data_IF_298889384018
#
_entry.id   IF_298889384018
#
_cell.length_a   1.000
_cell.length_b   1.000
_cell.length_c   1.000
_cell.angle_alpha   90.00
_cell.angle_beta   90.00
_cell.angle_gamma   90.00
#
_symmetry.space_group_name_H-M   'P 1'
#
loop_
_entity.id
_entity.type
_entity.pdbx_description
1 polymer ?
2 non-polymer ?
3 non-polymer ?
4 water ?
#
# COMPACT_ATOMS: atom_id res chain seq x y z
N UNK A 1 0.49 -8.79 9.19
CA UNK A 1 -0.74 -8.03 9.43
C UNK A 1 -0.73 -6.71 8.67
N UNK A 2 -1.90 -6.32 8.17
CA UNK A 2 -2.01 -5.11 7.35
C UNK A 2 -1.88 -3.88 8.23
N UNK A 3 -0.95 -3.00 7.88
CA UNK A 3 -0.76 -1.73 8.55
C UNK A 3 -1.19 -0.59 7.63
N UNK A 4 -1.31 0.60 8.21
CA UNK A 4 -1.65 1.79 7.43
C UNK A 4 -0.57 2.07 6.39
N UNK A 5 0.70 1.83 6.75
CA UNK A 5 1.78 2.07 5.81
C UNK A 5 1.72 1.10 4.62
N UNK A 6 1.21 -0.11 4.83
CA UNK A 6 1.05 -1.03 3.71
C UNK A 6 -0.05 -0.56 2.78
N UNK A 7 -1.11 0.04 3.33
CA UNK A 7 -2.22 0.51 2.51
C UNK A 7 -1.81 1.71 1.67
N UNK A 8 -1.07 2.66 2.25
CA UNK A 8 -0.57 3.78 1.47
C UNK A 8 0.42 3.31 0.41
N UNK A 9 1.27 2.34 0.75
CA UNK A 9 2.23 1.82 -0.21
C UNK A 9 1.52 1.11 -1.36
N UNK A 10 0.42 0.41 -1.07
CA UNK A 10 -0.37 -0.20 -2.14
C UNK A 10 -0.92 0.86 -3.08
N UNK A 11 -1.34 2.01 -2.54
CA UNK A 11 -1.80 3.10 -3.39
C UNK A 11 -0.67 3.66 -4.24
N UNK A 12 0.56 3.65 -3.73
CA UNK A 12 1.68 4.17 -4.50
C UNK A 12 1.99 3.27 -5.69
N UNK A 13 1.87 1.95 -5.51
CA UNK A 13 2.07 1.03 -6.63
C UNK A 13 1.06 1.27 -7.74
N UNK A 14 -0.19 1.54 -7.37
CA UNK A 14 -1.21 1.82 -8.38
C UNK A 14 -1.02 3.21 -8.98
N UNK A 15 -0.66 4.19 -8.16
CA UNK A 15 -0.51 5.56 -8.65
C UNK A 15 0.77 5.76 -9.44
N UNK A 16 1.82 4.99 -9.15
CA UNK A 16 3.09 5.14 -9.85
C UNK A 16 3.32 4.08 -10.91
N UNK A 17 2.76 2.88 -10.74
CA UNK A 17 2.75 1.88 -11.78
C UNK A 17 3.85 0.85 -11.71
N UNK A 18 4.90 1.11 -10.95
CA UNK A 18 5.99 0.16 -10.81
C UNK A 18 6.51 0.20 -9.38
N UNK A 19 7.24 -0.86 -9.02
CA UNK A 19 7.85 -0.93 -7.70
C UNK A 19 8.93 0.14 -7.53
N UNK A 20 9.67 0.43 -8.60
CA UNK A 20 10.74 1.41 -8.51
C UNK A 20 10.20 2.83 -8.43
N UNK A 21 9.16 3.15 -9.21
CA UNK A 21 8.60 4.49 -9.18
C UNK A 21 7.89 4.76 -7.85
N UNK A 22 7.17 3.76 -7.33
CA UNK A 22 6.50 3.94 -6.05
C UNK A 22 7.50 4.12 -4.92
N UNK A 23 8.64 3.42 -4.99
CA UNK A 23 9.66 3.58 -3.96
C UNK A 23 10.23 4.99 -3.96
N UNK A 24 10.42 5.58 -5.15
CA UNK A 24 10.92 6.95 -5.22
C UNK A 24 9.93 7.92 -4.58
N UNK A 25 8.63 7.69 -4.78
CA UNK A 25 7.62 8.54 -4.17
C UNK A 25 7.62 8.40 -2.65
N UNK A 26 7.72 7.17 -2.15
CA UNK A 26 7.65 6.90 -0.72
C UNK A 26 8.98 7.12 0.00
N UNK A 27 9.98 7.69 -0.68
CA UNK A 27 11.29 7.96 -0.08
C UNK A 27 11.93 6.69 0.46
N UNK A 28 11.78 5.59 -0.28
CA UNK A 28 12.39 4.32 0.06
C UNK A 28 13.13 3.79 -1.16
N UNK A 29 14.02 2.83 -0.91
CA UNK A 29 14.71 2.17 -2.01
C UNK A 29 13.80 1.09 -2.61
N UNK A 30 14.13 0.69 -3.85
CA UNK A 30 13.30 -0.28 -4.55
C UNK A 30 13.36 -1.65 -3.88
N UNK A 31 14.54 -2.06 -3.41
CA UNK A 31 14.66 -3.37 -2.78
C UNK A 31 13.98 -3.39 -1.41
N UNK A 32 14.10 -2.29 -0.66
CA UNK A 32 13.45 -2.24 0.65
C UNK A 32 11.93 -2.29 0.52
N UNK A 33 11.38 -1.66 -0.52
CA UNK A 33 9.95 -1.76 -0.77
C UNK A 33 9.56 -3.19 -1.15
N UNK A 34 10.36 -3.82 -2.01
CA UNK A 34 10.09 -5.21 -2.37
C UNK A 34 10.23 -6.12 -1.16
N UNK A 35 11.17 -5.82 -0.26
CA UNK A 35 11.34 -6.62 0.94
C UNK A 35 10.16 -6.44 1.89
N UNK A 36 9.62 -5.22 1.97
CA UNK A 36 8.47 -4.98 2.84
C UNK A 36 7.25 -5.75 2.35
N UNK A 37 7.06 -5.84 1.03
CA UNK A 37 5.88 -6.51 0.50
C UNK A 37 5.97 -8.03 0.67
N UNK A 38 7.09 -8.63 0.24
CA UNK A 38 7.26 -10.06 0.42
C UNK A 38 7.20 -10.44 1.89
N UNK A 39 7.71 -9.58 2.77
CA UNK A 39 7.57 -9.79 4.20
C UNK A 39 6.10 -9.80 4.61
N UNK A 40 5.31 -8.87 4.07
CA UNK A 40 3.88 -8.85 4.37
C UNK A 40 3.17 -10.04 3.75
N UNK A 41 3.51 -10.38 2.50
CA UNK A 41 2.89 -11.51 1.83
C UNK A 41 3.17 -12.82 2.56
N UNK A 42 4.34 -12.94 3.18
CA UNK A 42 4.67 -14.16 3.91
C UNK A 42 3.78 -14.33 5.13
N UNK A 43 3.54 -13.25 5.88
CA UNK A 43 2.72 -13.37 7.08
C UNK A 43 1.24 -13.50 6.74
N UNK A 44 0.77 -12.81 5.70
CA UNK A 44 -0.64 -12.90 5.32
C UNK A 44 -0.98 -14.26 4.73
N UNK A 45 -0.04 -14.89 4.03
CA UNK A 45 -0.28 -16.17 3.40
C UNK A 45 -0.64 -16.11 1.93
N UNK A 46 -0.54 -14.94 1.30
CA UNK A 46 -0.89 -14.80 -0.11
C UNK A 46 -0.10 -13.63 -0.69
N UNK A 47 -0.03 -13.61 -2.02
CA UNK A 47 0.69 -12.56 -2.73
C UNK A 47 -0.23 -11.39 -3.05
N UNK A 48 0.36 -10.20 -3.08
CA UNK A 48 -0.39 -8.97 -3.33
C UNK A 48 -0.32 -8.51 -4.78
N UNK A 49 0.77 -8.78 -5.48
CA UNK A 49 0.88 -8.42 -6.89
C UNK A 49 1.67 -9.49 -7.62
N UNK A 50 1.43 -9.59 -8.93
CA UNK A 50 1.97 -10.67 -9.73
C UNK A 50 3.48 -10.53 -9.84
N UNK A 51 4.19 -11.60 -9.47
CA UNK A 51 5.64 -11.61 -9.54
C UNK A 51 6.12 -11.47 -10.99
N UNK A 52 7.16 -10.66 -11.18
CA UNK A 52 7.83 -10.49 -12.47
C UNK A 52 6.98 -9.73 -13.48
N UNK A 53 5.74 -9.42 -13.14
CA UNK A 53 4.82 -8.83 -14.10
C UNK A 53 5.30 -7.46 -14.57
N UNK A 54 5.21 -7.24 -15.87
CA UNK A 54 5.58 -5.97 -16.48
C UNK A 54 4.65 -5.65 -17.65
N UNK A 55 3.76 -4.66 -17.48
CA UNK A 55 3.60 -3.79 -16.31
C UNK A 55 3.09 -4.51 -15.07
N UNK A 56 3.33 -3.91 -13.91
CA UNK A 56 3.03 -4.56 -12.64
C UNK A 56 1.53 -4.76 -12.48
N UNK A 57 1.13 -5.98 -12.14
CA UNK A 57 -0.27 -6.35 -11.97
C UNK A 57 -0.51 -6.81 -10.54
N UNK A 58 -1.61 -6.35 -9.96
CA UNK A 58 -2.02 -6.80 -8.64
C UNK A 58 -2.69 -8.16 -8.74
N UNK A 59 -2.54 -8.96 -7.69
CA UNK A 59 -3.33 -10.17 -7.54
C UNK A 59 -4.74 -9.79 -7.11
N UNK A 60 -5.70 -10.72 -7.17
CA UNK A 60 -7.03 -10.42 -6.62
C UNK A 60 -6.99 -9.98 -5.16
N UNK A 61 -6.09 -10.56 -4.36
CA UNK A 61 -5.96 -10.12 -2.98
C UNK A 61 -5.39 -8.71 -2.90
N UNK A 62 -4.49 -8.36 -3.81
CA UNK A 62 -3.96 -7.00 -3.83
C UNK A 62 -5.00 -5.97 -4.23
N UNK A 63 -5.89 -6.34 -5.15
CA UNK A 63 -6.98 -5.44 -5.53
C UNK A 63 -7.95 -5.23 -4.37
N UNK A 64 -8.20 -6.29 -3.59
CA UNK A 64 -9.08 -6.17 -2.44
C UNK A 64 -8.48 -5.22 -1.41
N UNK A 65 -7.18 -5.37 -1.14
CA UNK A 65 -6.54 -4.52 -0.14
C UNK A 65 -6.31 -3.11 -0.67
N UNK A 66 -6.18 -2.95 -1.99
CA UNK A 66 -6.11 -1.62 -2.57
C UNK A 66 -7.43 -0.88 -2.41
N UNK A 67 -8.55 -1.56 -2.66
CA UNK A 67 -9.85 -0.95 -2.41
C UNK A 67 -10.06 -0.70 -0.93
N UNK A 68 -9.53 -1.57 -0.07
CA UNK A 68 -9.53 -1.28 1.36
C UNK A 68 -8.82 0.03 1.64
N UNK A 69 -7.64 0.22 1.04
CA UNK A 69 -6.87 1.44 1.27
C UNK A 69 -7.62 2.68 0.79
N UNK A 70 -8.23 2.61 -0.40
CA UNK A 70 -8.98 3.74 -0.92
C UNK A 70 -10.13 4.14 -0.01
N UNK A 71 -10.55 3.26 0.89
CA UNK A 71 -11.65 3.53 1.80
C UNK A 71 -11.18 3.98 3.18
N UNK A 72 -10.15 3.33 3.73
CA UNK A 72 -9.73 3.60 5.10
C UNK A 72 -8.92 4.89 5.18
N UNK A 73 -7.97 5.07 4.25
CA UNK A 73 -7.07 6.21 4.33
C UNK A 73 -7.79 7.55 4.37
N UNK A 74 -8.79 7.83 3.52
CA UNK A 74 -9.53 9.10 3.68
C UNK A 74 -10.23 9.23 5.02
N UNK A 75 -10.68 8.12 5.61
CA UNK A 75 -11.35 8.20 6.91
C UNK A 75 -10.37 8.57 8.01
N UNK A 76 -9.17 7.97 8.00
CA UNK A 76 -8.15 8.34 8.97
C UNK A 76 -7.78 9.81 8.81
N UNK A 77 -7.65 10.28 7.56
CA UNK A 77 -7.32 11.68 7.31
C UNK A 77 -8.39 12.61 7.88
N UNK A 78 -9.66 12.31 7.60
CA UNK A 78 -10.74 13.15 8.11
C UNK A 78 -10.80 13.13 9.63
N UNK A 79 -10.45 11.99 10.25
CA UNK A 79 -10.46 11.91 11.71
C UNK A 79 -9.39 12.79 12.32
N UNK A 80 -8.18 12.78 11.75
CA UNK A 80 -7.11 13.61 12.28
C UNK A 80 -7.36 15.09 12.02
N UNK A 81 -8.00 15.43 10.89
CA UNK A 81 -8.37 16.82 10.64
C UNK A 81 -9.40 17.30 11.65
N UNK A 82 -10.36 16.44 12.01
CA UNK A 82 -11.33 16.80 13.04
C UNK A 82 -10.67 16.95 14.40
N UNK A 83 -9.65 16.14 14.69
CA UNK A 83 -8.92 16.27 15.95
C UNK A 83 -8.21 17.61 16.04
N UNK A 84 -7.72 18.13 14.92
CA UNK A 84 -7.03 19.41 14.88
C UNK A 84 -7.94 20.58 14.56
N UNK A 85 -9.25 20.34 14.46
CA UNK A 85 -10.17 21.44 14.22
C UNK A 85 -10.14 22.40 15.41
N UNK A 86 -10.19 23.71 15.17
CA UNK A 86 -10.11 24.66 16.29
C UNK A 86 -11.32 24.58 17.21
N UNK A 87 -11.41 23.48 17.95
CA UNK A 87 -12.51 23.21 18.86
C UNK A 87 -12.09 22.05 19.75
N UNK A 88 -12.99 21.65 20.66
CA UNK A 88 -12.79 20.49 21.52
C UNK A 88 -11.51 20.59 22.34
X LIG B 1 7.20 -9.15 -3.12
X LIG C 1 -7.97 7.19 -1.94
X LIG C 1 -9.36 7.21 -1.61
X LIG C 1 -7.26 8.34 -1.23
X LIG C 1 -6.35 7.82 -0.26
#
# INVERSE_FOLDING_TARGET
MIEVKHLKTLQALRNCGSLAAAAATLHQTQSALSHQFSDLEQRLGFRLFVRKSQPLRFTPQGEILLQLANQVLPQISQALQACNEPQQTRLR
MG MG
EDO C1 O1 C2 O2
#
